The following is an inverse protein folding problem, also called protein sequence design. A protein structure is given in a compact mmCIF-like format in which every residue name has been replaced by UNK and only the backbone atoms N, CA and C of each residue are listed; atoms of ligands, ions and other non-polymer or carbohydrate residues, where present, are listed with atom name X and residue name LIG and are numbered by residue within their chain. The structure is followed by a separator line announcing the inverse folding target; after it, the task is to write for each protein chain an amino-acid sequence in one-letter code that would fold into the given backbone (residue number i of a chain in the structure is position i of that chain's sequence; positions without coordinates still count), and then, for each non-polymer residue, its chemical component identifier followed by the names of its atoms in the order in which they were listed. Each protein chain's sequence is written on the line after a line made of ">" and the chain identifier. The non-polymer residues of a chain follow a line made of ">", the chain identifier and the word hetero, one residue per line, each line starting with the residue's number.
data_IF_846565581345
#
_entry.id   IF_846565581345
#
_cell.length_a   1.000
_cell.length_b   1.000
_cell.length_c   1.000
_cell.angle_alpha   90.00
_cell.angle_beta   90.00
_cell.angle_gamma   90.00
#
_symmetry.space_group_name_H-M   'P 1'
#
loop_
_entity.id
_entity.type
_entity.pdbx_description
1 polymer ?
#
# COMPACT_ATOMS: atom_id res chain seq x y z
N UNK A 1 22.69 -26.00 -15.85
CA UNK A 1 22.20 -25.81 -14.32
C UNK A 1 20.96 -26.66 -14.13
N UNK A 2 21.64 -27.88 -13.78
CA UNK A 2 20.17 -28.44 -12.93
C UNK A 2 20.02 -27.56 -11.53
N UNK A 3 18.88 -27.96 -11.76
CA UNK A 3 17.54 -27.05 -10.29
C UNK A 3 18.34 -28.23 -9.24
N UNK A 4 18.48 -27.56 -7.89
CA UNK A 4 18.92 -28.70 -7.25
C UNK A 4 18.52 -27.78 -5.57
N UNK A 5 17.16 -27.86 -5.46
CA UNK A 5 16.23 -27.55 -4.20
C UNK A 5 16.65 -28.58 -2.39
N UNK A 6 17.71 -29.49 -2.80
CA UNK A 6 18.11 -30.45 -1.81
C UNK A 6 19.04 -29.26 -0.68
N UNK A 7 19.44 -28.21 -1.60
CA UNK A 7 20.93 -27.45 -0.50
C UNK A 7 19.85 -26.06 0.60
N UNK A 8 18.83 -25.87 -0.74
CA UNK A 8 18.10 -24.71 0.01
C UNK A 8 17.05 -24.99 0.73
N UNK A 9 16.37 -26.27 0.78
CA UNK A 9 15.19 -26.60 2.04
C UNK A 9 15.70 -26.40 3.33
N UNK A 10 16.71 -26.68 3.74
CA UNK A 10 17.41 -25.99 5.15
C UNK A 10 17.13 -24.78 5.33
N UNK A 11 17.36 -24.55 4.45
CA UNK A 11 17.22 -22.39 4.41
C UNK A 11 15.64 -21.83 4.49
N UNK A 12 14.71 -23.04 4.19
CA UNK A 12 13.44 -22.43 4.02
C UNK A 12 12.62 -21.75 5.33
N UNK A 13 12.99 -22.07 6.64
CA UNK A 13 12.55 -21.24 7.70
C UNK A 13 13.18 -19.82 7.95
N UNK A 14 14.51 -20.07 7.47
CA UNK A 14 14.80 -18.78 7.33
C UNK A 14 14.18 -17.57 6.18
N UNK A 15 14.17 -18.02 5.44
CA UNK A 15 13.46 -17.30 4.82
C UNK A 15 11.95 -16.64 5.12
N UNK A 16 11.17 -17.53 5.52
CA UNK A 16 10.00 -17.58 6.26
C UNK A 16 9.82 -16.51 7.23
N UNK A 17 10.94 -16.29 7.94
CA UNK A 17 11.24 -16.11 8.90
C UNK A 17 11.17 -13.91 8.13
N UNK A 18 11.20 -13.92 7.07
CA UNK A 18 11.30 -12.72 6.46
C UNK A 18 9.78 -12.38 6.53
N UNK A 19 8.73 -13.30 6.46
CA UNK A 19 7.24 -12.84 6.67
C UNK A 19 6.77 -12.12 7.59
N UNK A 20 6.88 -12.02 8.74
CA UNK A 20 7.10 -11.54 9.88
C UNK A 20 7.67 -9.80 9.82
N UNK A 21 8.81 -9.65 9.11
CA UNK A 21 9.34 -8.23 8.77
C UNK A 21 8.38 -8.01 7.64
N UNK A 22 8.15 -8.70 6.29
CA UNK A 22 7.32 -8.13 5.48
C UNK A 22 6.32 -7.21 5.64
N UNK A 23 4.86 -7.96 6.46
CA UNK A 23 3.95 -7.95 7.12
C UNK A 23 4.28 -6.86 8.05
N UNK A 24 4.78 -6.55 8.76
CA UNK A 24 5.10 -5.55 9.95
C UNK A 24 5.27 -4.33 8.96
N UNK A 25 5.97 -3.97 8.01
CA UNK A 25 6.64 -3.11 7.36
C UNK A 25 5.18 -2.59 6.46
N UNK A 26 4.34 -3.93 5.82
CA UNK A 26 3.19 -3.19 4.93
C UNK A 26 1.76 -3.09 5.83
N UNK A 27 2.10 -2.90 7.10
CA UNK A 27 0.98 -2.73 8.25
C UNK A 27 0.88 -1.99 8.82
N UNK A 28 2.39 -1.32 8.78
CA UNK A 28 2.53 0.33 9.31
C UNK A 28 2.18 0.89 8.24
N UNK A 29 2.91 1.17 7.21
CA UNK A 29 3.19 1.73 5.81
C UNK A 29 1.45 2.16 5.48
N UNK A 30 0.92 0.74 5.64
CA UNK A 30 -0.83 0.87 5.58
C UNK A 30 -1.27 1.89 6.17
N UNK A 31 -1.16 1.54 7.65
CA UNK A 31 -2.03 2.61 8.46
C UNK A 31 -1.45 4.38 8.03
N UNK A 32 -0.24 4.51 8.24
CA UNK A 32 -0.09 5.86 7.63
C UNK A 32 -0.46 6.08 6.44
N UNK A 33 -0.39 5.45 4.97
CA UNK A 33 -1.34 5.64 3.84
C UNK A 33 -2.36 6.13 3.72
N UNK A 34 -3.18 4.97 4.94
CA UNK A 34 -4.48 5.72 4.82
C UNK A 34 -5.46 6.83 5.97
N UNK A 35 -3.84 6.95 6.80
CA UNK A 35 -4.23 8.31 7.90
C UNK A 35 -4.09 9.41 6.96
N UNK A 36 -2.90 9.65 5.87
CA UNK A 36 -2.83 10.84 4.80
C UNK A 36 -3.73 10.30 3.75
N UNK A 37 -3.81 9.61 3.46
CA UNK A 37 -4.51 9.24 2.30
C UNK A 37 -6.21 10.09 2.27
N UNK A 38 -6.60 9.71 3.86
CA UNK A 38 -7.64 10.33 4.01
C UNK A 38 -7.38 11.89 4.15
N UNK A 39 -6.77 12.21 4.79
CA UNK A 39 -6.46 13.94 4.75
C UNK A 39 -6.43 14.84 3.36
N UNK A 40 -5.24 14.02 2.74
CA UNK A 40 -5.09 14.18 0.97
C UNK A 40 -6.49 14.51 0.22
N UNK A 41 -7.11 13.15 0.17
CA UNK A 41 -8.66 13.06 -0.02
C UNK A 41 -9.76 14.07 -0.04
N UNK A 42 -9.24 14.54 1.77
CA UNK A 42 -10.87 15.76 2.12
C UNK A 42 -10.40 17.25 1.41
N UNK A 43 -8.74 17.44 1.05
CA UNK A 43 -8.24 18.53 0.76
C UNK A 43 -8.53 18.56 -0.97
N UNK A 44 -8.86 17.35 -1.33
CA UNK A 44 -8.55 17.59 -2.92
C UNK A 44 -10.44 17.67 -3.06
N UNK A 45 -11.21 16.93 -2.38
CA UNK A 45 -12.92 17.41 -2.68
C UNK A 45 -13.14 18.64 -1.81
N UNK A 46 -12.70 19.23 -1.21
CA UNK A 46 -13.00 20.80 -0.25
C UNK A 46 -12.80 21.66 -1.10
N UNK A 47 -13.28 22.65 -1.14
CA UNK A 47 -13.39 24.29 -1.43
C UNK A 47 -11.96 24.60 -1.72
N UNK A 48 -11.45 24.69 -1.20
CA UNK A 48 -9.66 25.54 -0.90
C UNK A 48 -9.00 24.93 -2.08
N UNK A 49 -8.95 26.01 -2.68
CA UNK A 49 -8.23 25.84 -4.22
C UNK A 49 -6.56 25.79 -4.31
N UNK A 50 -6.17 26.44 -2.97
CA UNK A 50 -4.49 26.01 -2.22
C UNK A 50 -4.43 24.70 -1.95
N UNK A 51 -5.56 24.17 -0.65
CA UNK A 51 -5.26 22.90 -0.45
C UNK A 51 -5.73 21.78 -1.91
N UNK A 52 -6.35 21.84 -2.32
CA UNK A 52 -6.81 20.68 -3.58
C UNK A 52 -5.05 20.72 -4.51
N UNK A 53 -4.40 21.96 -5.25
CA UNK A 53 -3.45 22.42 -5.91
C UNK A 53 -2.15 21.39 -5.29
N UNK A 54 -2.27 21.61 -3.63
CA UNK A 54 -1.07 21.21 -2.71
C UNK A 54 -1.27 19.60 -2.52
N UNK A 55 -2.72 19.40 -2.54
CA UNK A 55 -2.28 17.68 -2.79
C UNK A 55 -2.48 17.37 -3.90
N UNK A 56 -2.69 17.72 -5.11
CA UNK A 56 -2.32 17.35 -6.43
C UNK A 56 -1.53 17.65 -6.76
N UNK A 57 -0.62 18.59 -6.10
CA UNK A 57 1.27 18.17 -6.04
C UNK A 57 1.45 17.46 -5.88
N UNK A 58 1.36 17.04 -4.32
CA UNK A 58 1.39 15.89 -3.69
C UNK A 58 1.54 14.62 -4.41
N UNK A 59 0.44 14.19 -4.91
CA UNK A 59 0.48 13.13 -5.80
C UNK A 59 0.64 12.98 -6.60
N UNK A 60 0.95 14.31 -7.41
CA UNK A 60 1.27 14.33 -9.20
C UNK A 60 3.10 13.47 -8.56
N UNK A 61 3.54 14.22 -7.39
CA UNK A 61 5.04 13.49 -7.41
C UNK A 61 5.07 12.27 -6.96
N UNK A 62 4.30 11.68 -5.87
CA UNK A 62 4.73 10.18 -5.17
C UNK A 62 4.20 9.47 -6.42
N UNK A 63 2.82 9.57 -7.45
CA UNK A 63 2.72 8.36 -8.25
C UNK A 63 3.03 8.62 -9.60
N UNK A 64 3.91 9.66 -9.88
CA UNK A 64 4.56 10.16 -10.74
C UNK A 64 6.36 9.50 -10.40
N UNK A 65 6.70 9.59 -9.46
CA UNK A 65 7.96 8.52 -9.24
C UNK A 65 7.91 7.00 -8.68
N UNK A 66 9.29 6.42 -9.02
CA UNK A 66 9.31 5.19 -8.25
C UNK A 66 9.21 4.68 -7.20
N UNK A 67 8.70 4.18 -6.47
CA UNK A 67 8.83 4.02 -5.15
C UNK A 67 10.47 3.62 -4.85
N UNK A 68 11.10 2.71 -5.58
CA UNK A 68 12.42 2.65 -5.14
C UNK A 68 13.05 3.40 -4.65
N UNK A 69 12.90 4.79 -5.59
CA UNK A 69 13.62 5.94 -5.76
C UNK A 69 13.21 6.94 -4.62
N UNK A 70 11.94 6.83 -4.25
CA UNK A 70 11.33 7.17 -3.13
C UNK A 70 11.68 6.74 -1.45
N UNK A 71 12.33 5.03 -1.53
CA UNK A 71 12.76 4.38 -0.29
C UNK A 71 14.09 5.13 -0.11
N UNK A 72 15.32 4.89 -1.45
CA UNK A 72 16.37 5.33 -1.59
C UNK A 72 16.57 6.60 -0.89
N UNK A 73 16.10 7.58 -1.70
CA UNK A 73 16.05 9.55 -0.80
C UNK A 73 15.33 9.62 0.40
N UNK A 74 14.68 8.72 1.50
CA UNK A 74 14.36 8.27 2.46
C UNK A 74 15.91 7.74 3.27
N UNK A 75 16.04 7.04 2.70
CA UNK A 75 16.89 6.07 3.56
C UNK A 75 18.39 6.97 3.42
N UNK A 76 19.15 7.02 2.34
CA UNK A 76 20.25 7.51 1.84
C UNK A 76 20.37 9.23 1.38
N UNK A 77 19.36 9.66 1.01
CA UNK A 77 19.66 10.94 1.34
C UNK A 77 18.80 11.96 2.29
N UNK A 78 17.90 11.75 2.62
CA UNK A 78 17.25 12.50 4.06
C UNK A 78 18.22 12.38 5.25
N UNK A 79 19.39 11.40 5.18
CA UNK A 79 19.85 11.38 6.41
C UNK A 79 21.37 12.56 6.61
N UNK A 80 21.40 13.01 5.16
CA UNK A 80 22.51 13.92 4.82
C UNK A 80 22.15 15.50 4.67
N UNK A 81 20.79 15.37 5.10
CA UNK A 81 20.17 17.01 5.44
C UNK A 81 19.39 16.84 6.77
N UNK A 82 19.43 16.16 7.29
CA UNK A 82 19.32 16.35 9.03
C UNK A 82 20.37 15.73 10.02
N UNK A 83 21.30 15.01 9.45
CA UNK A 83 22.32 14.83 10.17
C UNK A 83 22.30 13.61 11.16
N UNK A 84 21.17 12.37 11.00
CA UNK A 84 21.15 11.26 11.41
C UNK A 84 20.42 10.15 10.38
N UNK A 85 21.32 8.82 11.33
CA UNK A 85 20.77 7.40 10.28
C UNK A 85 19.65 7.07 10.62
N UNK A 86 18.76 6.88 9.48
CA UNK A 86 17.50 6.41 9.87
C UNK A 86 17.65 4.92 9.24
N UNK A 87 16.90 3.92 10.07
CA UNK A 87 16.53 2.43 9.99
C UNK A 87 16.18 2.18 9.19
N UNK A 88 16.17 0.89 8.21
CA UNK A 88 15.74 0.57 7.35
C UNK A 88 14.08 0.17 7.51
N UNK A 89 13.74 0.28 8.90
CA UNK A 89 12.10 -0.17 9.18
C UNK A 89 11.59 1.08 9.13
N UNK A 90 11.93 2.16 9.87
CA UNK A 90 11.43 3.46 9.68
C UNK A 90 11.26 4.20 8.37
N UNK A 91 12.38 4.16 7.46
CA UNK A 91 12.40 4.23 6.40
C UNK A 91 11.61 3.78 5.85
N UNK A 92 11.38 2.64 5.11
CA UNK A 92 10.50 1.73 4.31
C UNK A 92 8.82 2.16 4.78
N UNK A 93 8.51 2.05 6.32
CA UNK A 93 7.02 2.68 6.65
C UNK A 93 7.12 4.02 5.89
N UNK A 94 7.95 5.06 6.11
CA UNK A 94 7.67 6.94 5.34
C UNK A 94 7.47 6.44 4.20
N UNK A 95 8.45 6.05 3.78
CA UNK A 95 8.43 5.94 1.91
C UNK A 95 7.30 5.44 1.28
N UNK A 96 6.80 3.97 1.59
CA UNK A 96 5.59 3.11 1.46
C UNK A 96 4.53 3.66 2.20
N UNK A 97 4.57 4.45 2.91
CA UNK A 97 3.02 4.99 3.81
C UNK A 97 2.98 6.00 3.21
N UNK A 98 3.87 7.28 2.83
CA UNK A 98 3.36 8.58 1.91
C UNK A 98 3.41 7.92 0.34
N UNK A 99 3.74 7.34 0.00
CA UNK A 99 3.55 6.58 -1.54
C UNK A 99 2.39 6.22 -2.21
N UNK A 100 1.83 5.21 -0.86
CA UNK A 100 0.41 4.72 -0.72
C UNK A 100 -0.95 5.83 -0.25
N UNK A 101 -0.56 6.79 0.55
CA UNK A 101 -1.27 7.84 0.88
C UNK A 101 -1.89 8.65 -0.92
N UNK A 102 -0.93 8.54 -1.47
CA UNK A 102 -1.06 9.26 -2.67
C UNK A 102 -2.46 8.54 -3.67
N UNK A 103 -1.88 7.42 -3.29
CA UNK A 103 -2.92 6.21 -4.30
C UNK A 103 -4.24 6.10 -3.10
N UNK A 104 -4.19 6.03 -2.29
CA UNK A 104 -5.60 5.89 -1.03
C UNK A 104 -6.01 7.05 -1.10
N UNK A 105 -5.25 8.54 -1.25
CA UNK A 105 -6.37 9.74 -1.71
C UNK A 105 -6.97 9.40 -3.16
N UNK A 106 -6.50 9.01 -4.17
CA UNK A 106 -6.97 8.91 -5.54
C UNK A 106 -8.25 7.72 -5.30
N UNK A 107 -8.45 7.22 -4.56
CA UNK A 107 -8.88 6.03 -4.54
C UNK A 107 -10.44 6.12 -3.79
N UNK A 108 -9.96 6.90 -2.88
CA UNK A 108 -11.02 7.62 -1.88
C UNK A 108 -11.60 8.53 -2.72
N UNK A 109 -11.27 9.98 -3.66
CA UNK A 109 -11.69 10.56 -4.30
C UNK A 109 -12.22 10.13 -5.42
N UNK A 110 -11.68 8.97 -6.22
CA UNK A 110 -12.95 8.42 -7.55
C UNK A 110 -13.98 7.81 -6.90
N UNK A 111 -13.86 7.16 -5.86
CA UNK A 111 -15.04 5.93 -5.13
C UNK A 111 -15.83 7.45 -4.79
N UNK A 112 -16.17 8.55 -4.51
CA UNK A 112 -17.21 9.44 -4.13
C UNK A 112 -17.25 9.85 -5.34
N UNK A 113 -16.36 10.27 -6.53
CA UNK A 113 -17.22 11.06 -7.44
C UNK A 113 -17.92 9.64 -8.76
N UNK A 114 -17.89 8.27 -8.07
CA UNK A 114 -18.26 6.96 -8.95
C UNK A 114 -19.96 6.69 -8.07
N UNK A 115 -20.24 7.43 -7.10
CA UNK A 115 -21.59 7.93 -6.71
C UNK A 115 -22.62 8.19 -8.19
N UNK A 116 -23.64 8.02 -8.26
CA UNK A 116 -24.40 8.70 -9.20
C UNK A 116 -24.94 9.94 -9.12
N UNK A 117 -24.78 10.95 -9.80
CA UNK A 117 -25.11 12.49 -9.61
C UNK A 117 -26.16 12.97 -9.02
N UNK A 118 -27.43 11.87 -9.81
CA UNK A 118 -28.20 12.23 -9.24
C UNK A 118 -28.56 11.76 -7.92
N UNK A 119 -28.23 10.90 -7.29
CA UNK A 119 -28.36 11.28 -5.88
C UNK A 119 -27.69 12.45 -4.89
N UNK A 120 -26.80 13.27 -5.63
CA UNK A 120 -26.43 14.87 -5.11
C UNK A 120 -27.57 15.57 -5.38
N UNK A 121 -27.98 15.58 -6.48
CA UNK A 121 -28.94 16.27 -7.13
C UNK A 121 -30.34 15.89 -6.91
N UNK A 122 -31.11 14.85 -6.42
CA UNK A 122 -32.71 14.81 -5.66
C UNK A 122 -32.13 15.33 -3.91
N UNK A 123 -30.61 14.82 -3.31
CA UNK A 123 -30.28 15.20 -1.78
C UNK A 123 -30.91 16.91 -2.15
N UNK A 124 -30.09 17.62 -2.83
CA UNK A 124 -30.21 19.26 -2.86
C UNK A 124 -31.26 19.60 -3.16
N UNK A 125 -32.09 18.93 -4.25
CA UNK A 125 -34.07 19.23 -4.53
C UNK A 125 -35.00 19.05 -2.91
N UNK A 126 -34.32 18.03 -2.16
CA UNK A 126 -34.58 17.93 -1.07
C UNK A 126 -34.76 18.64 0.34
N UNK A 127 -33.72 19.49 0.20
CA UNK A 127 -32.68 20.79 0.66
C UNK A 127 -32.25 20.31 1.81
N UNK A 128 -31.33 18.54 1.68
CA UNK A 128 -30.70 18.08 2.34
C UNK A 128 -29.43 18.76 2.49
N UNK A 129 -28.64 19.00 3.79
CA UNK A 129 -27.84 19.64 3.89
C UNK A 129 -26.52 18.83 3.59
N UNK A 130 -25.40 19.85 3.43
CA UNK A 130 -24.40 18.92 2.37
C UNK A 130 -23.56 17.94 3.41
N UNK A 131 -23.51 18.35 4.85
CA UNK A 131 -23.04 17.15 5.93
C UNK A 131 -23.67 15.96 6.16
N UNK A 132 -25.23 16.19 6.38
CA UNK A 132 -26.08 14.67 6.13
C UNK A 132 -26.22 14.38 4.85
N UNK A 133 -26.11 14.95 3.67
CA UNK A 133 -26.10 14.20 2.33
C UNK A 133 -24.98 13.44 2.16
N UNK A 134 -23.98 14.14 2.82
CA UNK A 134 -22.37 12.94 2.43
C UNK A 134 -22.16 12.09 3.30
N UNK A 135 -22.71 12.07 4.90
CA UNK A 135 -23.26 11.15 5.68
C UNK A 135 -23.57 10.23 5.22
N UNK A 136 -24.79 10.25 4.98
CA UNK A 136 -26.10 9.56 5.12
C UNK A 136 -26.96 9.14 3.77
N UNK A 137 -25.73 9.48 2.65
CA UNK A 137 -26.18 9.38 1.03
C UNK A 137 -25.10 8.69 0.51
N UNK A 138 -23.74 9.77 0.50
CA UNK A 138 -22.94 9.75 -0.68
C UNK A 138 -21.71 8.77 0.17
N UNK A 139 -21.56 8.83 0.81
CA UNK A 139 -20.28 7.84 1.66
C UNK A 139 -20.41 6.46 2.05
N UNK A 140 -21.62 5.86 2.12
CA UNK A 140 -22.13 4.81 2.47
C UNK A 140 -22.65 3.78 0.84
N UNK A 141 -22.35 4.49 -0.20
CA UNK A 141 -22.36 4.07 -1.54
C UNK A 141 -21.02 4.14 -1.94
N UNK A 142 -19.91 5.49 -1.39
CA UNK A 142 -18.87 5.16 -2.24
C UNK A 142 -17.84 4.30 -1.29
N UNK A 143 -18.40 4.01 -0.29
CA UNK A 143 -17.60 2.74 0.83
C UNK A 143 -17.89 1.21 0.31
N UNK A 144 -18.30 1.06 -0.87
CA UNK A 144 -19.23 -0.22 -1.54
C UNK A 144 -17.65 0.04 -2.85
N UNK A 145 -17.61 0.76 -3.33
CA UNK A 145 -16.29 1.16 -4.41
C UNK A 145 -14.87 1.65 -4.11
N UNK A 146 -14.56 2.03 -3.06
CA UNK A 146 -13.23 2.42 -1.76
C UNK A 146 -13.09 1.11 -1.39
N UNK A 147 -13.65 0.11 -0.24
CA UNK A 147 -13.39 -0.58 0.33
C UNK A 147 -12.72 -2.02 -0.38
N UNK A 148 -12.95 -2.58 -2.05
CA UNK A 148 -12.25 -2.92 -2.41
C UNK A 148 -11.12 -2.80 -3.28
N UNK A 149 -10.92 -1.56 -3.48
CA UNK A 149 -9.80 -1.04 -4.28
C UNK A 149 -8.50 -0.44 -3.18
N UNK A 150 -9.13 -0.36 -1.88
CA UNK A 150 -7.90 -0.13 -0.63
C UNK A 150 -7.79 -1.80 -0.49
N UNK A 151 -8.01 -2.72 -0.76
CA UNK A 151 -7.51 -4.08 -0.40
C UNK A 151 -6.52 -4.40 -1.87
N UNK A 152 -7.06 -3.70 -2.65
CA UNK A 152 -5.82 -4.30 -3.71
C UNK A 152 -4.96 -3.17 -3.61
N UNK A 153 -5.18 -1.97 -2.83
CA UNK A 153 -3.78 -1.14 -3.06
C UNK A 153 -2.95 -2.17 -1.40
N UNK A 154 -3.44 -2.64 -0.35
CA UNK A 154 -2.78 -3.37 0.35
C UNK A 154 -2.11 -4.85 -0.31
N UNK A 155 -2.69 -5.33 -1.23
CA UNK A 155 -2.07 -6.61 -1.88
C UNK A 155 -0.91 -6.22 -2.91
N UNK A 156 -0.76 -5.15 -3.19
CA UNK A 156 0.22 -4.12 -3.85
C UNK A 156 1.28 -3.73 -3.19
N UNK A 157 1.12 -3.14 -2.00
CA UNK A 157 1.91 -3.01 -1.23
C UNK A 157 2.39 -3.93 -0.86
N UNK A 158 1.88 -4.87 -0.86
CA UNK A 158 2.57 -5.95 0.46
C UNK A 158 3.77 -6.96 -1.25
N UNK A 159 3.22 -6.70 -2.59
CA UNK A 159 4.67 -7.11 -3.35
C UNK A 159 5.46 -6.18 -3.54
N UNK A 160 5.10 -4.64 -3.56
CA UNK A 160 6.52 -3.50 -3.91
C UNK A 160 7.13 -3.68 -2.37
N UNK A 161 6.54 -4.50 -1.58
CA UNK A 161 7.23 -4.44 0.00
C UNK A 161 9.12 -5.13 -0.26
N UNK A 162 8.44 -5.80 -1.04
CA UNK A 162 10.10 -6.32 -2.08
C UNK A 162 11.29 -5.91 -1.77
N UNK A 163 11.14 -4.42 -2.30
CA UNK A 163 12.24 -3.20 -2.87
C UNK A 163 12.89 -2.83 -1.55
N UNK A 164 12.71 -3.07 -0.61
CA UNK A 164 13.17 -2.46 1.10
C UNK A 164 14.41 -3.94 1.26
N UNK A 165 14.89 -5.03 0.15
CA UNK A 165 15.82 -5.67 0.02
C UNK A 165 17.36 -4.53 -0.14
N UNK A 166 16.74 -3.41 -1.18
CA UNK A 166 17.78 -2.62 -1.26
C UNK A 166 18.34 -2.10 -0.29
N UNK A 167 17.42 -1.66 0.41
CA UNK A 167 18.17 -0.95 2.23
C UNK A 167 18.65 -2.22 2.84
N UNK A 168 19.08 -3.18 2.68
CA UNK A 168 18.91 -4.25 4.24
C UNK A 168 18.12 -4.94 4.48
N UNK A 169 17.21 -4.45 4.47
CA UNK A 169 15.95 -4.90 5.59
C UNK A 169 16.06 -6.11 5.57
N UNK A 170 15.68 -7.08 6.77
CA UNK A 170 15.37 -8.64 6.37
C UNK A 170 14.21 -9.29 6.07
N UNK A 171 13.62 -8.91 4.95
CA UNK A 171 12.39 -8.87 3.98
C UNK A 171 12.65 -10.80 3.83
N UNK A 172 11.40 -11.01 3.07
CA UNK A 172 11.51 -12.43 2.56
C UNK A 172 12.35 -12.06 1.37
N UNK A 173 12.59 -10.94 0.42
CA UNK A 173 13.35 -10.96 -0.74
C UNK A 173 15.23 -11.12 0.21
N UNK A 174 15.29 -10.16 0.92
CA UNK A 174 16.33 -9.93 1.32
C UNK A 174 17.27 -11.62 2.05
N UNK A 175 16.43 -12.46 2.49
CA UNK A 175 17.02 -13.44 3.05
C UNK A 175 16.75 -14.58 1.96
N UNK A 176 16.10 -14.14 1.18
CA UNK A 176 16.28 -15.40 -0.26
C UNK A 176 17.69 -14.84 -0.91
N UNK A 177 17.66 -13.78 -1.00
CA UNK A 177 19.42 -12.97 -1.53
C UNK A 177 20.38 -13.55 -0.79
N UNK A 178 20.29 -13.58 0.26
CA UNK A 178 21.60 -14.02 1.43
C UNK A 178 21.67 -15.23 1.69
N UNK A 179 20.22 -15.86 0.90
CA UNK A 179 21.15 -17.50 1.57
C UNK A 179 21.70 -17.77 -0.36
N UNK A 180 20.62 -17.57 -1.71
CA UNK A 180 21.35 -17.24 -2.89
C UNK A 180 22.85 -17.34 -3.00
N UNK A 181 23.32 -15.54 -2.23
CA UNK A 181 25.11 -15.67 -2.00
C UNK A 181 25.74 -16.60 -1.12
N UNK A 182 24.78 -17.55 0.13
CA UNK A 182 25.81 -18.42 0.55
C UNK A 182 25.95 -19.45 -0.39
N UNK A 183 24.81 -19.67 -0.79
CA UNK A 183 24.57 -21.19 -1.88
C UNK A 183 25.14 -21.22 -3.19
N UNK A 184 26.14 -19.57 -3.36
CA UNK A 184 26.06 -19.21 -4.87
C UNK A 184 25.14 -20.03 -6.07
N UNK A 185 24.09 -19.80 -5.65
CA UNK A 185 22.35 -20.64 -6.10
C UNK A 185 21.62 -19.43 -5.71
N UNK A 186 21.13 -18.70 -6.81
CA UNK A 186 19.96 -17.35 -6.49
C UNK A 186 18.60 -17.66 -7.19
N UNK A 187 18.45 -19.04 -7.86
CA UNK A 187 17.09 -18.77 -8.91
C UNK A 187 16.62 -19.76 -7.55
N UNK A 188 16.98 -21.19 -7.08
CA UNK A 188 15.85 -21.80 -6.27
C UNK A 188 15.42 -20.70 -4.91
N UNK A 189 16.55 -19.82 -4.28
CA UNK A 189 15.84 -19.32 -3.11
C UNK A 189 14.81 -18.56 -3.34
N UNK A 190 14.95 -17.68 -4.58
CA UNK A 190 13.86 -16.71 -5.79
C UNK A 190 12.66 -17.00 -6.19
N UNK A 191 12.55 -18.82 -6.52
CA UNK A 191 11.63 -19.33 -6.15
C UNK A 191 10.80 -19.32 -5.00
N UNK A 192 11.60 -19.95 -3.94
CA UNK A 192 11.11 -20.14 -2.55
C UNK A 192 10.23 -18.79 -2.81
N UNK A 193 10.85 -17.67 -2.05
CA UNK A 193 10.93 -16.18 -2.27
C UNK A 193 9.12 -16.16 -2.68
N UNK A 194 9.47 -16.12 -4.25
CA UNK A 194 8.02 -15.93 -5.13
C UNK A 194 6.73 -16.77 -4.62
N UNK A 195 7.11 -17.95 -4.22
CA UNK A 195 6.01 -18.99 -4.01
C UNK A 195 5.42 -18.14 -2.41
N UNK A 196 6.18 -17.60 -1.33
CA UNK A 196 5.48 -17.55 -0.30
C UNK A 196 4.86 -16.26 -0.48
N UNK A 197 5.59 -15.00 -1.27
CA UNK A 197 5.03 -13.91 -1.60
C UNK A 197 3.40 -14.25 -2.36
N UNK A 198 3.45 -15.06 -3.53
CA UNK A 198 2.18 -15.48 -3.82
C UNK A 198 0.80 -16.38 -3.11
N UNK A 199 1.62 -17.15 -1.95
CA UNK A 199 0.77 -17.83 -1.10
C UNK A 199 -0.05 -16.28 -0.50
N UNK A 200 1.05 -15.34 0.15
CA UNK A 200 0.35 -14.45 0.84
C UNK A 200 -0.74 -13.66 0.23
N UNK A 201 -0.40 -13.40 -0.90
CA UNK A 201 -1.04 -12.49 -1.81
C UNK A 201 -2.48 -13.48 -2.05
N UNK A 202 -2.59 -15.03 -1.99
CA UNK A 202 -3.97 -15.36 -1.97
C UNK A 202 -4.99 -15.50 -0.84
N UNK A 203 -3.64 -15.51 0.48
CA UNK A 203 -4.66 -15.65 2.09
C UNK A 203 -5.18 -13.73 1.58
N UNK A 204 -4.62 -12.83 1.34
CA UNK A 204 -5.00 -11.55 1.23
C UNK A 204 -6.26 -11.37 0.15
N UNK A 205 -5.95 -12.33 -0.70
CA UNK A 205 -6.80 -12.10 -1.48
C UNK A 205 -8.47 -12.19 -1.71
N UNK A 206 -8.00 -13.85 -0.96
CA UNK A 206 -9.31 -14.57 -0.37
C UNK A 206 -10.74 -13.40 1.18
N UNK A 207 -9.15 -13.29 2.00
CA UNK A 207 -9.55 -12.42 2.91
C UNK A 207 -10.47 -10.80 2.26
N UNK A 208 -10.09 -10.05 1.28
CA UNK A 208 -10.44 -8.92 0.98
C UNK A 208 -11.94 -9.29 0.02
N UNK A 209 -11.88 -10.53 -0.19
CA UNK A 209 -13.33 -11.32 -1.16
C UNK A 209 -14.39 -11.59 -0.35
N UNK A 210 -13.65 -11.73 1.06
CA UNK A 210 -14.85 -12.32 2.41
C UNK A 210 -15.54 -10.83 2.46
N UNK A 211 -14.76 -9.93 2.70
CA UNK A 211 -15.22 -8.46 3.25
C UNK A 211 -16.02 -8.02 1.90
N UNK A 212 -15.58 -7.92 1.24
CA UNK A 212 -16.70 -7.57 -0.41
C UNK A 212 -18.07 -8.29 -0.03
N UNK A 213 -18.20 -9.17 -0.18
CA UNK A 213 -19.05 -10.31 -0.16
C UNK A 213 -19.74 -10.20 0.95
N UNK A 214 -19.58 -9.47 2.22
CA UNK A 214 -20.62 -8.76 3.55
C UNK A 214 -21.14 -7.90 3.33
N UNK A 215 -20.69 -6.77 2.00
CA UNK A 215 -21.16 -5.88 1.70
C UNK A 215 -22.25 -5.48 0.80
N UNK A 216 -21.78 -6.55 -0.08
CA UNK A 216 -22.93 -6.58 -1.53
C UNK A 216 -24.30 -7.31 -0.73
N UNK A 217 -24.29 -7.94 0.33
CA UNK A 217 -25.32 -8.68 1.48
C UNK A 217 -26.93 -7.33 2.27
N UNK A 218 -26.08 -5.86 1.75
CA UNK A 218 -26.60 -5.23 2.30
C UNK A 218 -27.28 -4.30 1.45
N UNK A 219 -27.64 -4.69 0.32
CA UNK A 219 -28.47 -4.13 -0.59
C UNK A 219 -29.98 -4.80 -0.45
#
# INVERSE_FOLDING_TARGET
>A
MNLNFSQIIPSIPFILQGVGVTLKIVVFAALLGFVFGVILALCKIGRIKVLTWLADAYTSVFRGTPLVLQLMIIYFGLPQLIGFEIEAFPAAVIAFGLNSAAYISEIIRAGILAVDKGQREAAMALGVPYKRMMRDIILPQALKNILPALMNEFITLTKESAVVTVIGAMDIMRRAYIVGGQKYAYFEPLLIAGLIYYILVIILTLLGKAVEGRMRKSD
#
